data_IF_621809334617
#
_entry.id   IF_621809334617
#
_cell.length_a   1.000
_cell.length_b   1.000
_cell.length_c   1.000
_cell.angle_alpha   90.00
_cell.angle_beta   90.00
_cell.angle_gamma   90.00
#
_symmetry.space_group_name_H-M   'P 1'
#
loop_
_entity.id
_entity.type
_entity.pdbx_description
1 polymer ?
#
# COMPACT_ATOMS: atom_id res chain seq x y z
N UNK A 1 -20.86 -16.51 5.97
CA UNK A 1 -20.36 -16.35 5.07
C UNK A 1 -19.49 -17.81 4.33
N UNK A 2 -18.96 -18.24 5.06
CA UNK A 2 -18.23 -19.62 4.25
C UNK A 2 -19.44 -20.87 4.56
N UNK A 3 -20.20 -21.02 4.97
CA UNK A 3 -21.02 -22.34 5.49
C UNK A 3 -21.80 -21.81 4.01
N UNK A 4 -22.20 -20.09 3.75
CA UNK A 4 -22.72 -20.19 2.32
C UNK A 4 -22.23 -20.19 1.01
N UNK A 5 -21.49 -20.72 1.09
CA UNK A 5 -20.27 -21.09 0.18
C UNK A 5 -19.32 -19.96 -0.63
N UNK A 6 -19.22 -18.72 0.26
CA UNK A 6 -18.30 -17.45 -0.47
C UNK A 6 -16.86 -17.95 0.42
N UNK A 7 -16.07 -17.66 0.29
CA UNK A 7 -14.15 -17.84 -0.17
C UNK A 7 -13.58 -16.35 0.25
N UNK A 8 -13.23 -16.69 1.49
CA UNK A 8 -12.84 -15.37 2.10
C UNK A 8 -11.40 -15.21 1.07
N UNK A 9 -10.94 -14.06 0.78
CA UNK A 9 -9.70 -12.99 -0.18
C UNK A 9 -8.81 -12.88 0.63
N UNK A 10 -7.92 -13.73 -0.11
CA UNK A 10 -6.07 -13.17 0.32
C UNK A 10 -5.90 -11.77 -0.01
N UNK A 11 -4.83 -11.17 1.49
CA UNK A 11 -4.82 -9.65 1.43
C UNK A 11 -3.75 -9.78 -0.04
N UNK A 12 -3.69 -8.61 -0.03
CA UNK A 12 -2.56 -7.80 -1.20
C UNK A 12 -0.98 -7.74 -0.67
N UNK A 13 -0.52 -8.98 -0.84
CA UNK A 13 0.90 -8.61 -0.09
C UNK A 13 2.04 -9.18 -1.67
N UNK A 14 3.30 -9.27 -1.85
CA UNK A 14 4.21 -9.65 -2.80
C UNK A 14 4.16 -11.19 -3.15
N UNK A 15 3.26 -12.29 -1.93
CA UNK A 15 3.08 -13.47 -2.68
C UNK A 15 2.09 -13.44 -3.28
N UNK A 16 1.18 -12.91 -2.73
CA UNK A 16 -0.45 -12.98 -3.35
C UNK A 16 -0.49 -12.14 -5.02
N UNK A 17 0.62 -11.10 -5.11
CA UNK A 17 0.54 -10.51 -5.97
C UNK A 17 1.55 -11.88 -7.26
N UNK A 18 2.51 -12.00 -6.52
CA UNK A 18 3.27 -13.38 -7.86
C UNK A 18 2.19 -14.73 -7.94
N UNK A 19 1.27 -14.71 -6.78
CA UNK A 19 -0.08 -16.29 -7.90
C UNK A 19 -0.40 -15.43 -8.42
N UNK A 20 -1.04 -13.96 -8.30
CA UNK A 20 -1.62 -13.08 -9.39
C UNK A 20 -1.10 -13.65 -10.60
N UNK A 21 0.07 -13.06 -10.81
CA UNK A 21 1.14 -13.03 -11.60
C UNK A 21 1.16 -14.40 -12.70
N UNK A 22 1.40 -15.67 -11.60
CA UNK A 22 1.88 -16.80 -11.95
C UNK A 22 0.22 -17.48 -12.64
N UNK A 23 -0.65 -17.37 -11.81
CA UNK A 23 -2.10 -17.72 -12.14
C UNK A 23 -2.73 -16.97 -13.42
N UNK A 24 -2.47 -16.09 -14.01
CA UNK A 24 -2.89 -15.63 -15.39
C UNK A 24 -1.89 -15.83 -16.25
N UNK A 25 -0.68 -16.10 -16.02
CA UNK A 25 0.40 -16.72 -17.22
C UNK A 25 -0.34 -17.93 -17.23
N UNK A 26 -0.55 -18.73 -16.67
CA UNK A 26 -0.82 -20.07 -16.69
C UNK A 26 -1.97 -20.57 -17.01
N UNK A 27 -2.70 -19.24 -16.98
CA UNK A 27 -4.32 -19.29 -17.07
C UNK A 27 -5.18 -20.54 -16.26
N UNK A 28 -4.99 -19.95 -14.83
CA UNK A 28 -5.22 -21.15 -13.65
C UNK A 28 -6.62 -19.97 -12.86
N UNK A 29 -7.51 -20.91 -12.85
CA UNK A 29 -8.39 -20.02 -11.90
C UNK A 29 -7.75 -19.59 -10.43
N UNK A 30 -7.85 -18.42 -10.09
CA UNK A 30 -7.32 -18.26 -8.70
C UNK A 30 -8.74 -17.66 -7.60
N UNK A 31 -9.61 -18.72 -7.21
CA UNK A 31 -10.29 -18.25 -6.34
C UNK A 31 -10.09 -17.52 -4.79
N UNK A 32 -9.36 -17.26 -4.37
CA UNK A 32 -9.24 -16.50 -3.46
C UNK A 32 -8.30 -15.14 -3.50
N UNK A 33 -8.20 -15.07 -4.88
CA UNK A 33 -7.53 -13.62 -5.63
C UNK A 33 -7.79 -12.59 -4.70
N UNK A 34 -6.43 -11.54 -4.38
CA UNK A 34 -6.81 -10.33 -3.48
C UNK A 34 -7.96 -9.63 -4.46
N UNK A 35 -8.73 -8.78 -3.72
CA UNK A 35 -9.87 -7.68 -4.33
C UNK A 35 -9.08 -6.19 -4.26
N UNK A 36 -9.62 -5.26 -5.07
CA UNK A 36 -9.00 -4.07 -4.78
C UNK A 36 -9.83 -3.37 -3.69
N UNK A 37 -9.06 -2.62 -2.82
CA UNK A 37 -9.37 -1.96 -2.08
C UNK A 37 -10.30 -0.67 -2.54
N UNK A 38 -11.42 -0.88 -0.92
CA UNK A 38 -12.64 0.22 -1.13
C UNK A 38 -11.89 0.97 0.13
N UNK A 39 -12.64 2.46 -0.01
CA UNK A 39 -12.50 2.91 1.49
C UNK A 39 -13.79 3.05 2.38
N UNK A 40 -13.85 3.08 3.46
CA UNK A 40 -15.04 3.63 4.39
C UNK A 40 -14.11 3.71 5.43
N UNK A 41 -14.92 4.78 6.33
CA UNK A 41 -14.18 5.37 7.77
C UNK A 41 -12.51 6.40 7.15
N UNK A 42 -11.99 6.39 5.90
CA UNK A 42 -10.45 6.88 5.63
C UNK A 42 -9.79 5.48 5.81
N UNK A 43 -10.22 4.20 6.06
CA UNK A 43 -9.37 3.60 5.71
C UNK A 43 -10.03 2.04 4.84
N UNK A 44 -9.11 1.23 4.24
CA UNK A 44 -9.16 -0.45 3.68
C UNK A 44 -10.28 -0.90 4.28
N UNK A 45 -11.26 -1.81 3.59
CA UNK A 45 -11.65 -2.94 4.50
C UNK A 45 -10.95 -3.73 4.92
N UNK A 46 -12.04 -4.22 5.87
CA UNK A 46 -11.01 -5.64 7.04
C UNK A 46 -10.66 -6.85 6.23
N UNK A 47 -11.38 -7.61 5.94
CA UNK A 47 -11.62 -8.59 4.98
C UNK A 47 -12.82 -8.24 3.70
N UNK A 48 -12.60 -8.89 2.76
CA UNK A 48 -13.72 -9.36 1.72
C UNK A 48 -13.32 -11.24 1.36
N UNK A 49 -15.15 -11.39 1.01
CA UNK A 49 -15.63 -12.70 0.66
C UNK A 49 -16.09 -12.46 -0.85
N UNK A 50 -15.49 -13.71 -1.82
CA UNK A 50 -15.75 -13.70 -2.64
C UNK A 50 -16.61 -14.69 -2.98
N UNK A 51 -17.38 -15.62 -4.12
CA UNK A 51 -18.23 -16.28 -4.79
C UNK A 51 -17.84 -16.21 -6.18
N UNK A 52 -17.17 -17.45 -6.53
CA UNK A 52 -16.98 -17.13 -8.45
C UNK A 52 -18.25 -17.96 -8.81
N UNK A 53 -18.84 -17.40 -9.64
CA UNK A 53 -19.80 -18.37 -10.64
C UNK A 53 -19.68 -19.16 -11.62
N UNK A 54 -19.56 -20.57 -11.86
CA UNK A 54 -19.41 -21.40 -12.70
C UNK A 54 -17.92 -21.69 -12.94
N UNK A 55 -17.51 -21.62 -12.21
CA UNK A 55 -15.97 -21.28 -13.05
C UNK A 55 -15.61 -20.63 -14.09
N UNK A 56 -15.86 -19.11 -14.21
CA UNK A 56 -15.61 -18.26 -14.79
C UNK A 56 -15.03 -17.28 -13.74
N UNK A 57 -13.71 -16.86 -14.23
CA UNK A 57 -12.76 -15.83 -13.32
C UNK A 57 -13.57 -14.54 -13.88
N UNK A 58 -14.14 -14.09 -14.61
CA UNK A 58 -14.91 -12.80 -15.16
C UNK A 58 -15.99 -12.33 -14.56
N UNK A 59 -16.69 -13.60 -14.00
CA UNK A 59 -17.80 -13.22 -12.97
C UNK A 59 -17.91 -13.80 -11.66
N UNK A 60 -17.79 -12.48 -10.88
CA UNK A 60 -17.86 -12.91 -9.31
C UNK A 60 -18.15 -12.17 -8.98
N UNK A 61 -18.75 -12.49 -7.72
CA UNK A 61 -19.45 -11.61 -6.47
C UNK A 61 -18.30 -11.46 -5.20
N UNK A 62 -18.15 -9.89 -4.80
CA UNK A 62 -17.79 -9.53 -4.09
C UNK A 62 -18.85 -9.07 -2.65
N UNK A 63 -18.18 -9.56 -1.25
CA UNK A 63 -18.53 -8.58 -0.26
C UNK A 63 -17.69 -7.98 0.98
N UNK A 64 -17.34 -6.88 0.99
CA UNK A 64 -16.23 -6.24 1.54
C UNK A 64 -17.00 -5.77 3.40
N UNK A 65 -16.02 -5.73 4.19
CA UNK A 65 -16.40 -5.95 5.78
C UNK A 65 -15.38 -4.67 6.05
N UNK A 66 -16.17 -3.13 7.09
CA UNK A 66 -15.64 -2.61 7.95
C UNK A 66 -15.76 -2.76 9.51
N UNK A 67 -15.55 -2.92 9.92
CA UNK A 67 -15.49 -2.75 11.41
C UNK A 67 -16.15 -1.04 11.46
N UNK A 68 -17.21 -0.91 12.23
CA UNK A 68 -17.72 0.18 12.45
C UNK A 68 -16.91 1.43 13.84
N UNK A 69 -17.05 2.44 13.61
CA UNK A 69 -15.80 3.20 15.25
C UNK A 69 -16.75 3.12 15.89
N UNK A 70 -16.17 2.98 17.52
CA UNK A 70 -16.85 3.03 18.53
C UNK A 70 -17.86 4.01 18.83
N UNK A 71 -18.95 4.04 18.96
CA UNK A 71 -19.82 4.92 19.33
C UNK A 71 -20.09 5.73 17.72
N UNK A 72 -20.21 4.85 16.40
CA UNK A 72 -20.66 5.32 15.38
C UNK A 72 -22.14 5.01 15.26
N UNK A 73 -22.89 5.94 14.86
CA UNK A 73 -24.18 6.34 14.90
C UNK A 73 -24.55 6.08 13.18
N UNK A 74 -25.23 5.14 12.73
CA UNK A 74 -25.99 5.28 10.89
C UNK A 74 -26.95 6.54 11.26
N UNK A 75 -27.20 7.09 10.35
CA UNK A 75 -28.62 8.07 10.06
C UNK A 75 -29.89 7.54 10.63
N UNK A 76 -30.91 8.00 11.03
CA UNK A 76 -31.90 7.57 12.07
C UNK A 76 -31.55 6.90 13.52
N UNK A 77 -30.39 7.08 14.04
CA UNK A 77 -29.75 6.64 15.21
C UNK A 77 -29.31 5.05 15.42
N UNK A 78 -29.49 4.40 14.48
CA UNK A 78 -29.02 2.83 14.05
C UNK A 78 -27.56 2.67 14.44
N UNK A 79 -27.52 1.42 15.00
CA UNK A 79 -26.26 1.20 15.62
C UNK A 79 -26.39 0.15 14.72
N UNK A 80 -24.75 -0.70 14.25
CA UNK A 80 -24.27 -1.54 13.21
C UNK A 80 -22.64 -1.86 13.62
N UNK A 81 -22.47 -3.18 14.19
CA UNK A 81 -20.70 -3.27 14.70
C UNK A 81 -20.26 -3.33 13.35
N UNK A 82 -20.53 -3.64 12.12
CA UNK A 82 -20.11 -3.76 10.71
C UNK A 82 -20.92 -3.20 9.78
N UNK A 83 -20.00 -2.58 8.37
CA UNK A 83 -20.38 -1.94 7.63
C UNK A 83 -20.01 -3.07 6.18
N UNK A 84 -20.89 -3.32 5.51
CA UNK A 84 -20.69 -4.39 4.41
C UNK A 84 -21.11 -3.58 3.16
N UNK A 85 -19.91 -3.56 1.80
CA UNK A 85 -20.53 -3.35 0.55
C UNK A 85 -20.31 -4.33 -0.29
N UNK A 86 -21.32 -5.13 -1.38
CA UNK A 86 -21.38 -5.93 -1.88
C UNK A 86 -21.39 -5.58 -3.72
N UNK A 87 -20.54 -5.80 -4.38
CA UNK A 87 -20.48 -5.43 -5.76
C UNK A 87 -20.42 -7.21 -6.87
N UNK A 88 -21.46 -6.78 -7.64
CA UNK A 88 -20.88 -7.96 -8.78
C UNK A 88 -20.19 -7.80 -10.00
N UNK A 89 -19.41 -8.26 -10.02
CA UNK A 89 -18.62 -8.31 -11.25
C UNK A 89 -18.63 -8.93 -12.14
N UNK A 90 -19.63 -8.23 -13.36
CA UNK A 90 -20.27 -9.06 -14.14
C UNK A 90 -19.38 -9.59 -15.96
N UNK A 91 -18.09 -9.26 -16.04
CA UNK A 91 -17.17 -8.65 -16.83
C UNK A 91 -15.83 -8.24 -17.23
N UNK A 92 -14.62 -8.69 -17.58
CA UNK A 92 -13.57 -8.27 -17.73
C UNK A 92 -13.78 -7.07 -19.28
N UNK A 93 -13.85 -5.93 -18.77
CA UNK A 93 -13.65 -4.91 -20.07
C UNK A 93 -12.32 -4.05 -19.84
N UNK A 94 -12.30 -3.24 -20.91
CA UNK A 94 -11.50 -1.56 -20.42
C UNK A 94 -12.63 -0.56 -20.06
N UNK A 95 -12.43 -0.22 -19.02
CA UNK A 95 -12.99 1.04 -18.83
C UNK A 95 -12.41 2.01 -19.93
N UNK A 96 -13.39 2.82 -20.51
CA UNK A 96 -13.07 4.13 -21.71
C UNK A 96 -12.69 5.33 -20.59
N UNK A 97 -12.92 5.60 -18.79
CA UNK A 97 -12.54 6.62 -18.40
C UNK A 97 -10.77 6.31 -17.93
N UNK A 98 -10.47 5.58 -17.77
CA UNK A 98 -9.19 5.14 -17.35
C UNK A 98 -8.28 4.40 -18.10
N UNK A 99 -8.56 3.76 -19.56
CA UNK A 99 -8.00 2.91 -20.30
C UNK A 99 -7.64 1.99 -19.69
N UNK A 100 -7.89 1.48 -18.48
CA UNK A 100 -7.59 0.33 -17.70
C UNK A 100 -8.24 -0.83 -18.26
N UNK A 101 -7.58 -1.93 -18.27
CA UNK A 101 -8.69 -3.34 -18.00
C UNK A 101 -9.55 -3.39 -16.10
N UNK A 102 -10.54 -3.29 -16.26
CA UNK A 102 -11.41 -3.39 -15.13
C UNK A 102 -12.42 -4.31 -15.34
N UNK A 103 -12.84 -4.92 -14.35
CA UNK A 103 -14.46 -5.36 -14.12
C UNK A 103 -15.17 -4.57 -14.41
N UNK A 104 -16.49 -5.21 -15.28
CA UNK A 104 -17.41 -3.85 -15.34
C UNK A 104 -18.58 -4.65 -13.94
N UNK A 105 -19.15 -3.38 -13.28
CA UNK A 105 -19.92 -4.32 -12.22
C UNK A 105 -21.08 -3.45 -12.76
N UNK A 106 -22.10 -4.83 -12.18
CA UNK A 106 -23.25 -4.30 -12.40
C UNK A 106 -23.85 -3.22 -11.79
N UNK A 107 -24.82 -2.70 -12.86
CA UNK A 107 -25.63 -1.24 -12.36
C UNK A 107 -26.30 -1.53 -11.26
N UNK A 108 -27.54 -2.63 -10.37
CA UNK A 108 -28.44 -2.93 -9.97
C UNK A 108 -27.62 -3.09 -8.96
N UNK A 109 -27.17 -2.38 -7.63
CA UNK A 109 -26.94 -2.95 -6.78
C UNK A 109 -27.64 -3.67 -5.33
N UNK A 110 -28.28 -3.65 -5.82
CA UNK A 110 -30.07 -3.70 -5.07
C UNK A 110 -29.74 -5.92 -4.85
N UNK A 111 -29.47 -5.93 -6.26
CA UNK A 111 -30.00 -7.48 -6.81
C UNK A 111 -28.42 -8.31 -6.22
N UNK A 112 -27.20 -7.60 -5.92
CA UNK A 112 -26.08 -8.01 -5.29
C UNK A 112 -26.53 -8.16 -3.94
N UNK A 113 -26.87 -6.74 -3.30
CA UNK A 113 -27.54 -6.83 -1.90
C UNK A 113 -28.27 -8.10 -1.58
N UNK A 114 -29.21 -8.51 -2.33
CA UNK A 114 -30.42 -9.20 -1.84
C UNK A 114 -29.58 -10.89 -2.22
N UNK A 115 -29.08 -11.28 -3.11
CA UNK A 115 -27.68 -12.14 -3.45
C UNK A 115 -26.89 -12.49 -1.95
N UNK A 116 -26.51 -11.57 -1.34
CA UNK A 116 -25.67 -12.00 -0.33
C UNK A 116 -26.42 -12.43 1.00
N UNK A 117 -27.91 -11.80 0.91
CA UNK A 117 -28.82 -11.62 2.53
C UNK A 117 -29.11 -12.86 2.16
N UNK A 118 -29.56 -13.35 1.01
CA UNK A 118 -30.20 -14.37 0.50
C UNK A 118 -29.71 -16.07 0.69
N UNK A 119 -28.21 -15.91 0.39
CA UNK A 119 -26.80 -16.91 0.75
C UNK A 119 -27.04 -17.03 2.14
N UNK A 120 -26.88 -15.88 3.04
CA UNK A 120 -26.56 -16.31 4.19
C UNK A 120 -27.51 -16.64 5.03
N UNK A 121 -28.66 -16.19 5.01
CA UNK A 121 -30.07 -16.67 5.21
C UNK A 121 -30.55 -17.95 4.89
N UNK A 122 -30.26 -18.24 3.70
CA UNK A 122 -30.47 -19.83 3.17
C UNK A 122 -29.54 -21.17 3.94
N UNK A 123 -28.41 -20.61 4.25
CA UNK A 123 -27.17 -21.35 5.23
C UNK A 123 -27.30 -21.59 6.32
N UNK A 124 -27.88 -20.43 7.19
CA UNK A 124 -28.32 -20.85 8.55
C UNK A 124 -29.72 -20.15 9.14
N UNK A 125 -30.67 -20.85 9.38
CA UNK A 125 -32.16 -20.42 9.67
C UNK A 125 -31.94 -19.55 11.34
N UNK A 126 -30.93 -19.35 12.05
CA UNK A 126 -31.22 -18.36 13.10
C UNK A 126 -30.73 -16.89 12.67
N UNK A 127 -30.18 -16.64 11.45
CA UNK A 127 -29.83 -15.19 11.02
C UNK A 127 -31.07 -14.66 10.81
N UNK A 128 -31.14 -13.51 10.92
CA UNK A 128 -32.32 -12.80 11.39
C UNK A 128 -32.43 -11.32 10.20
N UNK A 129 -33.16 -10.29 9.80
CA UNK A 129 -32.87 -9.93 8.69
C UNK A 129 -33.71 -8.36 8.66
N UNK A 130 -33.77 -7.30 9.41
CA UNK A 130 -34.36 -6.07 9.47
C UNK A 130 -33.94 -5.11 8.00
N UNK A 131 -35.11 -4.42 8.23
CA UNK A 131 -34.33 -3.63 6.84
C UNK A 131 -34.80 -1.98 6.94
N UNK A 132 -33.60 -0.83 7.23
CA UNK A 132 -34.00 0.23 7.59
C UNK A 132 -34.46 1.04 5.93
N UNK A 133 -35.56 1.29 6.26
CA UNK A 133 -36.77 1.55 4.82
C UNK A 133 -36.01 3.54 4.55
N UNK A 134 -35.51 3.31 3.35
CA UNK A 134 -35.01 5.23 2.99
C UNK A 134 -33.78 5.65 3.78
N UNK A 135 -33.02 4.76 3.94
CA UNK A 135 -31.44 5.03 4.41
C UNK A 135 -30.93 6.33 4.01
N UNK A 136 -30.75 5.73 2.76
CA UNK A 136 -30.52 6.65 1.79
C UNK A 136 -31.74 6.89 1.03
N UNK A 137 -31.71 8.43 0.25
CA UNK A 137 -32.84 8.31 -1.02
C UNK A 137 -32.58 7.35 -2.12
N UNK A 138 -33.06 6.54 -3.00
CA UNK A 138 -33.09 5.72 -4.00
C UNK A 138 -32.35 6.98 -5.15
N UNK A 139 -31.16 6.18 -6.05
CA UNK A 139 -30.48 6.85 -6.71
C UNK A 139 -29.83 6.72 -7.88
N UNK A 140 -29.50 6.78 -9.08
CA UNK A 140 -29.12 6.48 -10.25
C UNK A 140 -27.87 7.84 -10.41
N UNK A 141 -26.71 7.24 -10.80
CA UNK A 141 -25.58 7.52 -10.58
C UNK A 141 -24.37 6.95 -11.38
N UNK A 142 -22.74 7.44 -10.85
CA UNK A 142 -21.74 6.26 -11.86
C UNK A 142 -20.85 6.26 -10.51
N UNK A 143 -20.48 4.97 -11.13
CA UNK A 143 -18.87 4.75 -9.73
C UNK A 143 -17.90 5.48 -10.45
N UNK A 144 -16.69 5.63 -9.83
CA UNK A 144 -15.59 5.69 -10.25
C UNK A 144 -14.79 5.18 -11.33
N UNK A 145 -15.10 4.05 -11.52
CA UNK A 145 -14.78 3.27 -13.10
C UNK A 145 -15.83 4.46 -14.31
N UNK A 146 -16.89 4.58 -13.57
CA UNK A 146 -17.56 5.04 -14.76
C UNK A 146 -18.84 4.55 -15.16
N UNK A 147 -19.43 3.39 -14.15
CA UNK A 147 -20.05 2.53 -14.64
C UNK A 147 -21.58 2.96 -13.80
N UNK A 148 -23.07 2.35 -14.12
CA UNK A 148 -24.05 2.92 -13.80
C UNK A 148 -24.02 2.32 -12.43
N UNK A 149 -24.84 3.05 -11.27
CA UNK A 149 -25.07 2.59 -10.05
C UNK A 149 -26.64 2.50 -10.07
N UNK A 150 -27.32 2.18 -9.49
CA UNK A 150 -28.53 2.23 -9.70
C UNK A 150 -28.95 1.51 -8.20
N UNK A 151 -29.98 2.40 -7.23
CA UNK A 151 -30.32 1.61 -5.65
C UNK A 151 -31.46 1.90 -4.78
N UNK A 152 -32.68 0.83 -4.23
CA UNK A 152 -33.67 1.67 -4.12
C UNK A 152 -33.53 2.54 -2.64
N UNK A 153 -32.04 2.41 -1.98
CA UNK A 153 -31.98 3.49 -0.82
C UNK A 153 -31.85 2.63 0.41
N UNK A 154 -32.48 1.19 0.66
CA UNK A 154 -32.83 0.63 2.05
C UNK A 154 -31.14 0.07 2.52
N UNK A 155 -31.01 0.00 3.15
CA UNK A 155 -30.19 -1.03 4.23
C UNK A 155 -30.71 -1.91 5.23
N UNK A 156 -30.52 -2.72 4.80
CA UNK A 156 -30.82 -3.98 5.40
C UNK A 156 -29.18 -4.62 6.74
N UNK A 157 -30.05 -4.90 7.49
CA UNK A 157 -29.31 -4.93 9.13
C UNK A 157 -29.19 -6.77 9.39
N UNK A 158 -28.04 -7.39 9.10
CA UNK A 158 -28.01 -8.78 9.39
C UNK A 158 -27.88 -9.15 10.58
N UNK A 159 -28.77 -9.57 11.58
CA UNK A 159 -28.15 -10.09 12.84
C UNK A 159 -27.67 -11.97 12.43
N UNK A 160 -26.89 -11.59 12.86
CA UNK A 160 -26.00 -12.76 13.45
C UNK A 160 -25.52 -13.68 14.54
N UNK A 161 -25.91 -12.45 15.49
CA UNK A 161 -25.59 -12.55 17.24
C UNK A 161 -25.70 -14.13 17.75
N UNK A 162 -26.74 -14.62 17.03
CA UNK A 162 -27.25 -16.61 17.05
C UNK A 162 -26.31 -17.37 16.79
N UNK A 163 -25.44 -16.82 15.74
CA UNK A 163 -24.97 -17.97 15.06
C UNK A 163 -23.28 -18.09 15.71
N UNK A 164 -23.66 -19.88 15.74
CA UNK A 164 -22.05 -20.63 16.36
C UNK A 164 -20.90 -20.66 15.53
N UNK A 165 -20.18 -19.49 15.62
CA UNK A 165 -19.11 -19.49 15.23
C UNK A 165 -18.24 -20.91 15.55
N UNK A 166 -17.65 -21.34 14.44
CA UNK A 166 -16.27 -22.87 14.44
C UNK A 166 -15.20 -21.42 14.78
N UNK A 167 -14.34 -22.12 15.84
CA UNK A 167 -13.03 -21.78 16.44
C UNK A 167 -12.12 -21.76 15.50
N UNK A 168 -12.25 -22.48 14.17
CA UNK A 168 -10.92 -23.30 13.90
C UNK A 168 -11.38 -21.91 12.46
N UNK A 169 -12.68 -21.22 11.89
CA UNK A 169 -12.68 -20.13 11.11
C UNK A 169 -12.99 -18.94 11.75
N UNK A 170 -11.60 -18.51 12.56
CA UNK A 170 -11.18 -17.02 12.89
C UNK A 170 -10.22 -16.78 12.04
N UNK A 171 -10.05 -15.65 11.17
CA UNK A 171 -9.58 -15.06 10.08
C UNK A 171 -8.72 -14.47 10.95
N UNK A 172 -7.40 -14.58 10.50
CA UNK A 172 -5.81 -14.22 11.12
C UNK A 172 -6.36 -13.13 11.32
N UNK A 173 -7.19 -12.08 10.18
CA UNK A 173 -7.34 -10.69 9.98
C UNK A 173 -8.47 -10.28 10.87
N UNK A 174 -9.22 -10.78 11.75
CA UNK A 174 -9.77 -10.62 12.52
C UNK A 174 -9.21 -9.56 13.27
N UNK A 175 -8.44 -10.01 14.20
CA UNK A 175 -7.40 -9.15 15.29
C UNK A 175 -7.16 -8.29 14.48
N UNK A 176 -6.30 -8.13 13.75
CA UNK A 176 -5.77 -7.12 12.87
C UNK A 176 -6.94 -5.72 12.45
N UNK A 177 -8.00 -5.80 12.29
CA UNK A 177 -9.18 -5.18 12.30
C UNK A 177 -9.70 -4.59 13.59
N UNK A 178 -10.02 -5.47 14.40
CA UNK A 178 -10.34 -5.20 15.78
C UNK A 178 -8.93 -4.34 16.29
N UNK A 179 -7.76 -4.42 16.26
CA UNK A 179 -6.27 -4.01 16.57
C UNK A 179 -6.33 -2.34 16.02
N UNK A 180 -7.28 -2.27 14.79
CA UNK A 180 -7.11 -0.79 13.94
C UNK A 180 -8.17 0.27 15.05
N UNK A 181 -8.97 -0.57 15.72
CA UNK A 181 -9.66 0.25 16.56
C UNK A 181 -9.78 0.33 18.38
N UNK A 182 -8.57 -0.89 18.48
CA UNK A 182 -7.90 -1.37 19.77
C UNK A 182 -6.33 -0.48 19.67
N UNK A 183 -5.81 -0.26 18.90
CA UNK A 183 -4.41 0.64 18.48
C UNK A 183 -5.20 1.68 19.21
N UNK A 184 -6.27 2.47 19.28
CA UNK A 184 -6.27 3.80 19.93
C UNK A 184 -6.85 3.29 21.60
N UNK A 185 -7.01 2.44 22.31
CA UNK A 185 -7.38 1.91 23.43
C UNK A 185 -6.22 1.40 24.10
N UNK A 186 -5.59 -0.09 23.84
CA UNK A 186 -5.49 -0.83 24.76
C UNK A 186 -4.11 -1.14 24.09
N UNK A 187 -2.44 -1.44 24.55
CA UNK A 187 -1.26 -1.59 24.69
C UNK A 187 -1.14 -3.08 24.63
N UNK A 188 -1.58 -3.80 25.16
CA UNK A 188 -1.43 -5.64 25.16
C UNK A 188 -1.86 -6.33 24.06
N UNK A 189 -1.09 -6.29 23.43
CA UNK A 189 -0.54 -7.47 22.80
C UNK A 189 0.78 -7.59 21.46
N UNK A 190 1.87 -6.71 21.85
CA UNK A 190 2.00 -5.57 20.74
C UNK A 190 3.42 -7.01 20.48
N UNK A 191 3.58 -7.84 20.38
CA UNK A 191 4.38 -9.26 20.03
C UNK A 191 3.53 -10.26 19.06
N UNK A 192 2.86 -10.11 19.09
CA UNK A 192 2.10 -10.88 17.64
C UNK A 192 1.89 -9.81 17.10
N UNK A 193 1.36 -9.13 17.23
CA UNK A 193 1.07 -8.39 16.20
C UNK A 193 2.58 -7.93 15.71
N UNK A 194 3.49 -7.59 15.77
CA UNK A 194 5.25 -7.09 14.98
C UNK A 194 5.00 -8.36 14.40
N UNK A 195 4.91 -9.97 14.77
CA UNK A 195 5.54 -10.85 14.24
C UNK A 195 4.32 -10.83 12.91
N UNK A 196 3.20 -10.36 12.84
CA UNK A 196 2.02 -10.68 12.19
C UNK A 196 2.14 -9.49 10.79
N UNK A 197 2.58 -8.33 11.62
CA UNK A 197 3.65 -7.27 10.75
C UNK A 197 4.61 -7.33 9.76
N UNK A 198 5.23 -8.22 9.85
CA UNK A 198 6.61 -8.87 9.58
C UNK A 198 6.17 -10.11 7.82
N UNK A 199 5.38 -10.75 7.97
CA UNK A 199 4.43 -11.39 7.20
C UNK A 199 3.93 -11.01 6.19
N UNK A 200 3.20 -9.56 6.70
CA UNK A 200 2.44 -9.07 5.78
C UNK A 200 2.61 -7.54 5.68
N UNK A 201 3.92 -7.63 4.93
CA UNK A 201 4.42 -6.15 4.21
C UNK A 201 3.74 -5.39 2.86
N UNK A 202 4.10 -4.21 3.57
CA UNK A 202 3.04 -3.89 2.04
C UNK A 202 3.71 -4.17 0.48
N UNK A 203 3.55 -4.24 -0.41
CA UNK A 203 4.23 -4.29 -1.68
C UNK A 203 4.23 -3.13 -2.16
N UNK A 204 4.14 -1.99 -1.76
CA UNK A 204 4.96 -0.47 -1.69
C UNK A 204 6.12 -0.31 -1.18
N UNK A 205 5.98 -0.31 0.29
CA UNK A 205 7.18 -0.12 1.05
C UNK A 205 8.57 -1.68 0.30
N UNK A 206 8.33 -2.94 -0.30
CA UNK A 206 9.30 -3.67 -0.56
C UNK A 206 9.66 -3.05 -1.90
N UNK A 207 8.69 -2.23 -2.58
CA UNK A 207 9.41 -1.92 -4.11
C UNK A 207 9.86 -0.53 -3.80
N UNK A 208 9.48 0.25 -2.93
CA UNK A 208 10.05 1.82 -2.56
C UNK A 208 11.81 1.10 -1.56
N UNK A 209 11.58 0.11 -0.96
CA UNK A 209 12.87 -0.21 -0.49
C UNK A 209 14.15 -0.76 -1.34
N UNK A 210 13.34 -1.64 -2.33
CA UNK A 210 14.34 -1.99 -3.54
C UNK A 210 14.49 -1.24 -4.42
N UNK A 211 13.94 -0.38 -4.89
CA UNK A 211 14.42 0.95 -5.59
C UNK A 211 15.52 1.90 -5.15
N UNK A 212 15.34 1.98 -3.83
CA UNK A 212 16.48 2.69 -2.76
C UNK A 212 17.63 2.06 -3.14
N UNK A 213 17.85 0.62 -3.00
CA UNK A 213 18.55 -0.22 -3.24
C UNK A 213 19.29 -0.49 -5.13
N UNK A 214 18.64 -0.34 -5.74
CA UNK A 214 18.83 0.46 -7.44
C UNK A 214 19.83 1.68 -7.17
N UNK A 215 18.74 2.58 -6.65
CA UNK A 215 19.58 4.33 -6.84
C UNK A 215 20.82 3.55 -6.14
N UNK A 216 21.43 2.99 -4.57
CA UNK A 216 22.53 3.00 -3.93
C UNK A 216 23.89 2.51 -5.60
N UNK A 217 23.36 1.53 -5.98
CA UNK A 217 24.12 0.61 -7.18
C UNK A 217 24.31 2.05 -8.03
N UNK A 218 23.32 3.04 -8.86
CA UNK A 218 23.71 4.05 -9.91
C UNK A 218 24.46 4.99 -9.03
N UNK A 219 24.96 5.41 -7.56
CA UNK A 219 25.71 6.16 -6.56
C UNK A 219 26.81 5.69 -6.79
N UNK A 220 26.68 4.23 -6.37
CA UNK A 220 28.59 3.77 -6.61
C UNK A 220 29.26 3.64 -7.79
N UNK A 221 27.76 3.48 -9.10
CA UNK A 221 28.64 3.73 -10.68
C UNK A 221 28.98 4.87 -10.66
N UNK A 222 28.58 6.18 -10.23
CA UNK A 222 28.88 7.10 -10.19
C UNK A 222 30.06 7.42 -9.54
N UNK A 223 30.27 7.27 -8.25
CA UNK A 223 31.72 7.54 -7.31
C UNK A 223 32.70 6.45 -7.54
N UNK A 224 32.84 5.52 -8.50
CA UNK A 224 33.56 4.72 -9.65
C UNK A 224 33.88 5.29 -10.93
N UNK A 225 32.93 5.72 -11.62
CA UNK A 225 33.04 6.84 -12.72
C UNK A 225 33.81 8.10 -11.97
N UNK A 226 34.03 8.40 -11.13
CA UNK A 226 34.95 9.79 -10.92
C UNK A 226 36.29 9.43 -10.47
N UNK A 227 36.19 8.45 -9.83
CA UNK A 227 37.30 7.77 -9.71
C UNK A 227 38.39 7.27 -11.04
N UNK A 228 37.40 7.06 -11.67
CA UNK A 228 38.34 6.72 -13.29
C UNK A 228 38.77 7.72 -14.25
N UNK A 229 37.42 8.81 -13.72
CA UNK A 229 38.45 10.15 -14.68
C UNK A 229 38.35 11.08 -13.91
N UNK A 230 39.86 10.61 -13.39
CA UNK A 230 41.04 11.59 -12.48
C UNK A 230 40.71 13.01 -13.37
N UNK A 231 41.26 12.99 -15.09
CA UNK A 231 41.27 14.17 -15.49
C UNK A 231 40.15 14.97 -15.72
N UNK A 232 38.95 14.58 -16.00
CA UNK A 232 37.90 15.14 -16.10
C UNK A 232 37.77 15.94 -14.23
N UNK A 233 37.86 15.56 -13.43
CA UNK A 233 37.33 15.79 -12.21
C UNK A 233 38.61 17.11 -12.09
N UNK A 234 39.56 16.65 -12.45
CA UNK A 234 40.88 17.88 -11.77
C UNK A 234 40.74 18.91 -13.20
N UNK A 235 40.05 18.71 -14.23
CA UNK A 235 39.31 19.86 -14.74
C UNK A 235 38.28 21.04 -14.64
N UNK A 236 37.93 20.44 -13.80
CA UNK A 236 36.10 21.02 -13.34
C UNK A 236 36.79 21.62 -11.86
N UNK A 237 37.74 21.01 -11.05
CA UNK A 237 38.16 21.64 -9.48
C UNK A 237 39.19 22.32 -9.92
N UNK A 238 39.70 22.39 -10.98
CA UNK A 238 40.74 23.78 -11.50
C UNK A 238 40.17 25.24 -11.71
N UNK A 239 39.17 24.95 -12.95
CA UNK A 239 38.11 25.76 -13.30
C UNK A 239 37.62 26.62 -11.94
N UNK A 240 37.47 25.73 -10.73
CA UNK A 240 36.34 26.72 -9.58
C UNK A 240 37.45 26.81 -9.00
N UNK A 241 38.81 26.59 -8.85
CA UNK A 241 39.54 27.11 -7.83
C UNK A 241 41.00 28.09 -8.30
N UNK A 242 40.49 28.41 -9.57
CA UNK A 242 41.25 29.62 -9.98
C UNK A 242 40.92 31.04 -9.28
N UNK A 243 39.50 31.10 -8.64
CA UNK A 243 38.52 31.72 -7.59
C UNK A 243 39.43 32.07 -6.27
N UNK A 244 39.85 30.50 -6.17
CA UNK A 244 40.13 29.99 -4.83
C UNK A 244 42.09 30.60 -4.43
N UNK A 245 43.17 31.15 -4.44
CA UNK A 245 44.46 31.00 -4.56
C UNK A 245 44.88 30.32 -3.35
N UNK A 246 45.19 29.01 -3.30
CA UNK A 246 46.54 28.96 -2.43
C UNK A 246 46.98 27.81 -2.75
N UNK A 247 46.64 26.72 -3.18
CA UNK A 247 46.43 25.02 -3.01
C UNK A 247 47.13 24.62 -4.40
N UNK A 248 48.60 23.87 -4.49
CA UNK A 248 48.31 23.48 -5.82
C UNK A 248 47.65 22.00 -6.22
N UNK A 249 47.17 22.29 -7.65
CA UNK A 249 46.57 22.00 -8.22
C UNK A 249 45.95 20.47 -7.90
N UNK A 250 46.76 19.92 -8.06
CA UNK A 250 46.57 18.14 -7.44
C UNK A 250 46.58 17.63 -6.12
N UNK A 251 46.95 18.53 -5.21
CA UNK A 251 46.38 18.44 -3.93
C UNK A 251 44.83 19.09 -3.74
N UNK A 252 44.92 20.04 -4.10
CA UNK A 252 43.41 20.43 -4.18
C UNK A 252 42.10 19.40 -4.81
N UNK A 253 42.67 18.63 -5.86
CA UNK A 253 42.05 17.95 -6.64
C UNK A 253 41.81 16.62 -5.63
N UNK A 254 42.52 15.98 -5.43
CA UNK A 254 42.90 14.85 -4.09
C UNK A 254 41.97 15.24 -3.11
N UNK A 255 41.86 16.43 -2.55
CA UNK A 255 41.33 16.78 -1.21
C UNK A 255 39.67 16.44 -1.29
N UNK A 256 39.02 17.83 -2.52
CA UNK A 256 38.22 17.48 -3.32
C UNK A 256 37.29 16.00 -3.21
N UNK A 257 38.10 15.39 -4.22
CA UNK A 257 37.55 13.98 -4.54
C UNK A 257 37.60 13.06 -3.66
N UNK A 258 38.53 13.58 -2.44
CA UNK A 258 38.18 12.48 -1.13
C UNK A 258 37.07 12.87 -0.48
N UNK A 259 36.75 14.35 -0.15
CA UNK A 259 35.65 14.66 0.69
C UNK A 259 34.33 14.54 -0.26
N UNK A 260 34.50 14.13 -1.71
CA UNK A 260 33.43 13.78 -2.19
C UNK A 260 32.84 12.58 -2.24
N UNK A 261 33.87 11.31 -2.00
CA UNK A 261 33.89 10.04 -1.95
C UNK A 261 33.96 9.90 -0.75
N UNK A 262 34.13 10.38 0.24
CA UNK A 262 33.52 10.32 1.70
C UNK A 262 31.79 10.88 2.32
N UNK A 263 31.76 11.71 1.68
CA UNK A 263 30.81 12.35 1.97
C UNK A 263 29.53 11.16 1.02
N UNK A 264 29.87 11.19 0.09
CA UNK A 264 28.66 9.95 -0.77
C UNK A 264 28.64 8.38 0.03
N UNK A 265 29.78 7.89 0.33
CA UNK A 265 30.06 7.23 0.91
C UNK A 265 28.95 6.82 2.44
N UNK A 266 28.85 8.04 2.81
CA UNK A 266 28.44 8.31 4.00
C UNK A 266 27.25 8.05 3.79
N UNK A 267 26.36 9.11 2.56
CA UNK A 267 25.51 9.14 2.44
C UNK A 267 24.79 7.70 2.24
N UNK A 268 25.83 6.60 1.43
CA UNK A 268 25.34 5.80 0.92
C UNK A 268 25.11 4.56 2.00
N UNK A 269 25.97 4.51 3.10
CA UNK A 269 26.03 4.18 4.09
C UNK A 269 24.39 4.57 5.12
N UNK A 270 23.69 5.80 5.39
CA UNK A 270 22.81 6.15 6.20
C UNK A 270 21.21 5.72 4.89
N UNK A 271 21.58 5.60 3.59
CA UNK A 271 20.51 5.09 3.54
C UNK A 271 20.41 3.69 3.17
N UNK A 272 21.45 3.06 3.29
CA UNK A 272 21.52 1.63 3.20
C UNK A 272 20.90 1.40 4.69
N UNK A 273 21.09 1.54 5.85
CA UNK A 273 20.61 2.13 7.04
C UNK A 273 19.01 2.43 7.01
N UNK A 274 18.52 3.48 6.44
CA UNK A 274 17.25 4.09 6.71
C UNK A 274 16.58 3.12 5.58
N UNK A 275 16.92 2.84 4.29
CA UNK A 275 16.18 1.23 3.14
C UNK A 275 15.70 0.09 3.91
N UNK A 276 16.54 -0.74 5.03
CA UNK A 276 16.46 -1.37 5.53
C UNK A 276 15.79 -1.06 6.85
N UNK A 277 15.76 -0.40 7.39
CA UNK A 277 15.03 0.57 8.65
C UNK A 277 13.04 0.42 8.20
N UNK A 278 13.05 1.28 6.98
CA UNK A 278 12.15 1.11 6.07
C UNK A 278 11.33 -0.01 6.17
N UNK A 279 11.98 -0.89 5.48
CA UNK A 279 11.68 -2.18 5.33
C UNK A 279 11.39 -3.19 6.90
N UNK A 280 11.85 -2.68 7.59
CA UNK A 280 11.20 -3.23 9.25
C UNK A 280 10.13 -2.09 10.05
N UNK A 281 9.56 -1.40 9.43
CA UNK A 281 8.77 -0.73 9.53
C UNK A 281 8.86 0.71 10.24
N UNK A 282 9.94 1.40 10.21
CA UNK A 282 10.33 2.86 10.83
C UNK A 282 10.11 4.10 10.41
N UNK A 283 9.14 5.01 10.17
CA UNK A 283 8.14 6.05 10.23
C UNK A 283 9.28 6.74 9.84
N UNK A 284 10.22 6.93 10.61
CA UNK A 284 11.15 7.91 10.96
C UNK A 284 12.20 7.68 9.32
N UNK A 285 12.79 6.59 9.36
CA UNK A 285 13.38 5.82 8.17
C UNK A 285 12.79 6.43 7.02
N UNK A 286 11.53 6.31 6.52
CA UNK A 286 10.36 6.40 5.66
C UNK A 286 11.11 8.06 5.66
N UNK A 287 10.61 9.02 6.36
CA UNK A 287 10.54 10.45 6.16
C UNK A 287 11.62 10.67 5.72
N UNK A 288 12.42 10.30 6.30
CA UNK A 288 14.19 10.36 5.81
C UNK A 288 14.39 10.24 4.50
N UNK A 289 14.24 9.43 3.82
CA UNK A 289 14.54 8.42 2.21
C UNK A 289 13.21 9.71 1.52
N UNK A 290 12.28 9.82 2.15
CA UNK A 290 11.33 10.92 1.45
C UNK A 290 12.07 12.33 1.27
N UNK A 291 12.53 12.82 2.04
CA UNK A 291 13.38 13.84 2.32
C UNK A 291 14.56 13.77 1.02
N UNK A 292 15.57 13.35 1.28
CA UNK A 292 16.56 12.78 0.78
C UNK A 292 16.32 12.57 -0.98
N UNK A 293 15.63 12.37 -1.24
CA UNK A 293 14.72 11.67 -2.78
C UNK A 293 14.52 13.12 -3.35
N UNK A 294 13.35 13.85 -2.14
CA UNK A 294 12.98 15.18 -2.66
C UNK A 294 14.30 15.96 -3.40
N UNK A 295 14.98 16.37 -2.51
CA UNK A 295 16.15 16.69 -2.32
C UNK A 295 17.30 16.40 -3.37
N UNK A 296 17.01 15.53 -3.80
CA UNK A 296 17.74 14.54 -4.78
C UNK A 296 17.32 14.96 -5.85
N UNK A 297 16.01 15.09 -6.18
CA UNK A 297 14.94 15.36 -7.34
C UNK A 297 15.26 16.52 -8.16
N UNK A 298 15.35 17.68 -6.56
CA UNK A 298 15.68 19.02 -6.92
C UNK A 298 16.79 18.91 -7.56
N UNK A 299 18.02 18.79 -6.92
CA UNK A 299 19.32 18.87 -7.71
C UNK A 299 19.64 18.47 -8.66
N UNK A 300 18.67 17.13 -8.86
CA UNK A 300 19.03 16.46 -10.28
C UNK A 300 18.17 17.22 -11.91
N UNK A 301 17.10 17.71 -11.51
CA UNK A 301 16.22 18.72 -12.64
C UNK A 301 17.01 19.65 -12.30
N UNK A 302 17.43 20.51 -11.41
CA UNK A 302 18.59 21.88 -11.59
C UNK A 302 19.77 21.34 -12.56
N UNK A 303 20.42 20.50 -12.91
CA UNK A 303 21.20 19.90 -13.16
C UNK A 303 21.00 19.55 -15.08
N UNK A 304 20.00 19.16 -14.85
CA UNK A 304 19.09 18.91 -16.16
C UNK A 304 19.15 20.28 -17.06
N UNK A 305 18.38 21.10 -16.20
CA UNK A 305 17.97 22.48 -16.78
C UNK A 305 19.56 23.74 -17.00
N UNK A 306 20.61 23.43 -16.35
CA UNK A 306 21.50 24.52 -16.04
C UNK A 306 22.61 23.76 -16.57
N UNK A 307 22.56 22.39 -17.21
CA UNK A 307 23.62 22.10 -17.88
C UNK A 307 23.68 21.68 -19.66
N UNK A 308 24.75 22.12 -20.10
CA UNK A 308 24.65 21.69 -21.28
C UNK A 308 25.45 20.34 -20.96
N UNK A 309 24.70 18.89 -21.67
CA UNK A 309 24.85 17.46 -21.64
C UNK A 309 24.56 17.27 -22.56
N UNK A 310 25.06 16.32 -23.03
CA UNK A 310 25.16 14.90 -24.01
C UNK A 310 23.69 14.28 -23.80
N UNK A 311 23.14 13.33 -25.02
CA UNK A 311 22.17 13.02 -24.88
C UNK A 311 21.95 11.72 -23.73
N UNK A 312 23.62 10.85 -23.41
CA UNK A 312 23.73 9.72 -22.78
C UNK A 312 23.47 10.65 -21.56
N UNK A 313 23.79 11.40 -20.91
CA UNK A 313 23.76 12.31 -19.99
C UNK A 313 22.67 12.64 -19.20
N UNK A 314 21.76 13.43 -20.06
CA UNK A 314 20.23 13.73 -19.97
C UNK A 314 19.56 12.82 -20.18
N UNK A 315 19.77 11.18 -20.17
CA UNK A 315 19.12 10.16 -20.26
C UNK A 315 19.03 9.11 -18.92
N UNK A 316 20.21 9.63 -18.60
CA UNK A 316 20.84 8.68 -17.24
C UNK A 316 20.21 9.76 -16.14
N UNK A 317 20.26 11.04 -16.39
CA UNK A 317 19.71 12.05 -15.40
C UNK A 317 17.74 11.93 -15.43
N UNK A 318 17.35 11.69 -16.89
CA UNK A 318 15.79 11.48 -16.30
C UNK A 318 15.85 10.30 -15.88
N UNK A 319 16.18 8.82 -16.15
CA UNK A 319 15.89 7.65 -15.82
C UNK A 319 16.03 7.22 -13.67
N UNK A 320 17.63 8.20 -13.43
CA UNK A 320 17.25 8.45 -11.61
C UNK A 320 16.66 9.50 -11.58
N UNK A 321 16.21 10.92 -11.66
CA UNK A 321 14.90 11.27 -11.28
C UNK A 321 13.44 10.61 -11.59
N UNK A 322 13.44 9.52 -12.52
CA UNK A 322 11.77 8.62 -12.65
C UNK A 322 11.95 7.85 -11.51
N UNK A 323 13.29 6.98 -11.28
CA UNK A 323 13.68 5.77 -9.84
C UNK A 323 12.83 6.92 -9.04
N UNK A 324 13.55 8.27 -8.26
CA UNK A 324 13.19 8.72 -7.29
C UNK A 324 11.73 9.09 -7.29
N UNK A 325 11.45 9.56 -8.41
CA UNK A 325 9.67 10.21 -8.24
C UNK A 325 9.51 8.49 -8.01
N UNK A 326 9.28 7.42 -8.43
CA UNK A 326 8.84 6.17 -7.78
C UNK A 326 8.64 5.69 -6.65
N UNK A 327 10.46 5.87 -5.92
CA UNK A 327 10.60 5.91 -4.21
C UNK A 327 9.04 6.74 -4.22
N UNK A 328 9.69 7.94 -3.54
CA UNK A 328 8.16 8.88 -3.40
C UNK A 328 6.88 8.52 -3.29
N UNK A 329 6.54 8.00 -4.68
CA UNK A 329 5.24 7.41 -5.01
C UNK A 329 4.62 6.42 -4.01
N UNK A 330 5.76 5.54 -4.05
CA UNK A 330 5.64 3.85 -3.37
C UNK A 330 5.69 4.37 -1.78
N UNK A 331 6.56 5.18 -1.22
CA UNK A 331 7.20 5.97 0.04
C UNK A 331 5.93 6.54 1.09
N UNK A 332 5.19 7.05 0.00
CA UNK A 332 4.29 8.20 0.19
C UNK A 332 2.91 7.55 0.33
N UNK A 333 2.59 6.67 -0.35
CA UNK A 333 1.56 5.55 0.02
C UNK A 333 0.59 5.20 1.15
N UNK A 334 -0.88 5.15 0.91
CA UNK A 334 -1.13 5.09 2.34
C UNK A 334 -1.09 3.81 3.13
N UNK A 335 -0.66 2.67 2.28
CA UNK A 335 0.01 1.35 2.83
C UNK A 335 0.79 1.58 3.39
N UNK A 336 2.16 2.01 2.91
CA UNK A 336 3.43 2.19 3.12
C UNK A 336 3.60 3.23 4.59
N UNK A 337 2.79 3.76 4.21
CA UNK A 337 2.49 5.03 5.63
C UNK A 337 1.57 4.48 6.90
N UNK A 338 0.49 3.75 6.74
CA UNK A 338 0.04 3.11 8.00
C UNK A 338 0.62 2.17 8.24
N UNK A 339 1.36 0.82 7.29
CA UNK A 339 2.56 0.08 8.03
C UNK A 339 3.44 0.50 9.02
N UNK A 340 4.30 1.47 8.30
CA UNK A 340 5.46 2.22 9.22
C UNK A 340 5.06 2.82 10.51
N UNK A 341 3.56 3.70 10.19
CA UNK A 341 3.10 4.35 11.33
C UNK A 341 2.70 3.13 12.72
N UNK A 342 2.11 2.16 12.22
CA UNK A 342 1.97 1.19 13.29
C UNK A 342 2.74 0.35 13.72
N UNK A 343 3.50 0.19 13.13
CA UNK A 343 5.21 -0.66 13.39
C UNK A 343 5.69 0.06 14.49
N UNK A 344 6.07 1.64 14.18
CA UNK A 344 6.76 2.51 14.73
C UNK A 344 5.98 2.54 16.44
N UNK A 345 4.47 2.91 16.48
CA UNK A 345 3.51 2.40 17.29
C UNK A 345 3.94 1.09 18.38
N UNK A 346 3.58 0.13 17.68
CA UNK A 346 3.72 -1.25 18.05
C UNK A 346 5.44 -1.09 19.04
N UNK A 347 6.31 -1.15 18.49
CA UNK A 347 7.57 -1.40 18.77
C UNK A 347 7.96 0.02 19.98
N UNK A 348 7.34 0.96 20.05
CA UNK A 348 7.53 1.53 21.25
C UNK A 348 6.61 1.40 22.44
N UNK A 349 5.41 0.72 22.23
CA UNK A 349 4.45 0.43 23.03
C UNK A 349 5.56 -1.02 23.85
N UNK A 350 5.64 -1.81 22.90
CA UNK A 350 6.40 -3.25 23.48
C UNK A 350 7.91 -2.78 24.24
N UNK A 351 8.30 -1.12 24.06
CA UNK A 351 9.75 -1.07 24.80
C UNK A 351 9.07 0.26 26.02
N UNK A 352 7.75 0.27 26.41
CA UNK A 352 7.38 0.49 27.40
C UNK A 352 6.95 -0.41 28.03
N UNK A 353 5.84 -1.53 27.71
CA UNK A 353 5.52 -2.71 28.28
C UNK A 353 7.29 -3.23 29.24
N UNK A 354 7.97 -3.51 28.53
CA UNK A 354 9.52 -4.09 28.79
C UNK A 354 9.79 -3.30 30.28
N UNK A 355 9.83 -1.70 29.45
CA UNK A 355 10.41 -0.44 31.20
C UNK A 355 9.49 -0.85 32.27
N UNK A 356 8.23 -1.29 31.95
CA UNK A 356 7.61 -1.56 33.49
C UNK A 356 7.37 -3.34 34.00
N UNK A 357 7.71 -4.24 33.48
CA UNK A 357 8.64 -5.47 33.53
C UNK A 357 10.08 -5.60 34.48
N UNK A 358 10.63 -4.42 34.29
CA UNK A 358 12.06 -4.35 35.26
C UNK A 358 11.79 -3.70 36.12
#
# INVERSE_FOLDING_TARGET
>A
MRAAGWILADSITPSSTWEIIRSTVMKRSYPQAPVSPLLLFGRRQDFAYQQEIDGDPGQRHHVRFWKCPRGWLLPGGHQADWLAAGTYDKAVGISLFTLQFTHKIEENTDVERDHIIDTVTGADEVISVDRIKDFSTGYHSRNGGGDAIITDGHLPIVDVTEVVADEADHPERLELALDATRIYSDSHSVSEVTKTLWRQRPLQTVVGAALVLVLLLFQAWDVISMLLDWNGLRSEVVDYSSDIAAVSDDTATRIVAGFLVGLSLHIGCLQVIASTSVFRGSNRARLWILTLSTISVIVSMTNYFTGDRDLATNMYALTTIAMQVAVLLALSSDSSRMFTRFSTAALRAERQDRALED
#
